data_IF_029088505274
#
_entry.id   IF_029088505274
#
_cell.length_a   1.000
_cell.length_b   1.000
_cell.length_c   1.000
_cell.angle_alpha   90.00
_cell.angle_beta   90.00
_cell.angle_gamma   90.00
#
_symmetry.space_group_name_H-M   'P 1'
#
loop_
_entity.id
_entity.type
_entity.pdbx_description
1 polymer ?
#
# COMPACT_ATOMS: atom_id res chain seq x y z
N UNK A 1 15.50 14.07 3.88
CA UNK A 1 15.15 15.38 2.56
C UNK A 1 15.27 15.11 1.36
N UNK A 2 14.37 14.42 -0.09
CA UNK A 2 15.60 15.32 -0.44
C UNK A 2 15.54 16.13 -1.21
N UNK A 3 16.64 16.64 -1.76
CA UNK A 3 16.81 17.73 -2.38
C UNK A 3 15.67 17.78 -3.86
N UNK A 4 15.38 19.32 -3.96
CA UNK A 4 14.76 19.63 -4.75
C UNK A 4 15.77 19.61 -6.20
N UNK A 5 15.73 18.22 -7.22
CA UNK A 5 16.35 17.82 -8.44
C UNK A 5 15.70 19.25 -9.16
N UNK A 6 16.34 20.19 -9.51
CA UNK A 6 16.52 21.04 -11.03
C UNK A 6 16.51 20.62 -11.99
N UNK A 7 15.67 19.46 -12.35
CA UNK A 7 15.46 19.21 -13.50
C UNK A 7 14.50 20.36 -14.63
N UNK A 8 15.20 20.77 -15.59
CA UNK A 8 14.49 21.57 -16.72
C UNK A 8 13.71 21.21 -16.81
N UNK A 9 12.34 21.23 -16.98
CA UNK A 9 11.15 20.89 -17.89
C UNK A 9 11.01 21.09 -19.64
N UNK A 10 12.46 20.78 -20.66
CA UNK A 10 12.51 21.42 -21.59
C UNK A 10 12.23 19.66 -21.93
N UNK A 11 10.79 19.48 -22.86
CA UNK A 11 10.55 18.39 -24.09
C UNK A 11 10.58 19.42 -25.43
N UNK A 12 12.23 18.51 -25.24
CA UNK A 12 12.32 19.11 -26.97
C UNK A 12 11.22 18.34 -27.74
N UNK A 13 10.54 19.22 -28.74
CA UNK A 13 9.75 18.93 -30.04
C UNK A 13 10.33 17.69 -30.83
N UNK A 14 9.91 16.43 -30.41
CA UNK A 14 10.17 15.34 -31.22
C UNK A 14 10.59 15.80 -32.65
N UNK A 15 11.25 15.65 -33.14
CA UNK A 15 11.28 15.95 -34.96
C UNK A 15 10.08 14.86 -35.69
N UNK A 16 9.04 15.37 -35.84
CA UNK A 16 7.61 14.62 -36.52
C UNK A 16 8.46 13.36 -37.57
N UNK A 17 8.45 12.24 -37.05
CA UNK A 17 8.84 11.35 -37.83
C UNK A 17 7.82 11.17 -38.83
N UNK A 18 7.31 10.50 -39.97
CA UNK A 18 6.61 10.48 -40.97
C UNK A 18 6.15 9.33 -40.39
N UNK A 19 4.72 9.84 -39.96
CA UNK A 19 3.80 8.30 -39.59
C UNK A 19 3.85 7.94 -40.60
N UNK A 20 3.98 6.37 -40.63
CA UNK A 20 4.13 5.32 -41.62
C UNK A 20 2.41 4.87 -41.68
N UNK A 21 1.46 5.64 -42.37
CA UNK A 21 0.59 5.17 -43.13
C UNK A 21 0.17 4.02 -44.25
N UNK A 22 -0.85 2.87 -43.17
CA UNK A 22 -0.84 2.13 -43.59
C UNK A 22 -2.41 1.54 -44.13
N UNK A 23 -2.23 0.66 -45.58
CA UNK A 23 -3.84 1.12 -46.13
C UNK A 23 -4.91 0.17 -45.09
N UNK A 24 -5.94 1.17 -45.18
CA UNK A 24 -6.99 0.47 -44.29
C UNK A 24 -8.10 -0.65 -45.00
N UNK A 25 -8.40 -1.95 -44.69
CA UNK A 25 -9.63 -2.29 -45.33
C UNK A 25 -10.54 -2.04 -45.11
N UNK A 26 -10.88 -1.35 -43.83
CA UNK A 26 -12.51 -1.20 -43.53
C UNK A 26 -12.51 0.64 -42.95
N UNK A 27 -13.23 0.90 -43.80
CA UNK A 27 -13.72 2.61 -43.41
C UNK A 27 -14.20 3.15 -41.78
N UNK A 28 -14.25 1.91 -41.01
CA UNK A 28 -14.32 1.94 -39.72
C UNK A 28 -13.00 1.61 -38.36
N UNK A 29 -11.94 1.57 -39.18
CA UNK A 29 -10.43 1.32 -38.64
C UNK A 29 -10.28 2.52 -38.09
N UNK A 30 -9.80 2.85 -36.78
CA UNK A 30 -9.39 3.94 -36.41
C UNK A 30 -8.23 4.70 -36.72
N UNK A 31 -7.43 5.67 -37.06
CA UNK A 31 -5.96 6.04 -36.89
C UNK A 31 -5.31 5.48 -35.53
N UNK A 32 -4.16 4.51 -35.92
CA UNK A 32 -3.38 4.31 -34.79
C UNK A 32 -2.58 5.18 -35.11
N UNK A 33 -3.10 7.14 -34.26
CA UNK A 33 -1.58 7.76 -34.54
C UNK A 33 -1.19 7.88 -33.12
N UNK A 34 0.47 7.90 -33.96
CA UNK A 34 1.03 8.13 -32.22
C UNK A 34 1.29 9.48 -31.66
N UNK A 35 1.25 9.53 -30.33
CA UNK A 35 1.60 10.25 -29.78
C UNK A 35 2.97 11.33 -30.18
N UNK A 36 2.47 12.05 -30.58
CA UNK A 36 3.21 13.16 -31.20
C UNK A 36 3.84 14.20 -30.44
N UNK A 37 3.42 14.51 -29.07
CA UNK A 37 3.69 15.67 -28.15
C UNK A 37 4.75 14.66 -27.12
N UNK A 38 5.72 15.33 -27.03
CA UNK A 38 6.95 14.56 -26.07
C UNK A 38 6.39 14.44 -24.42
N UNK A 39 5.71 15.90 -24.20
CA UNK A 39 5.22 15.94 -22.92
C UNK A 39 4.24 14.96 -22.42
N UNK A 40 3.15 14.52 -23.60
CA UNK A 40 2.33 13.49 -23.24
C UNK A 40 2.78 12.29 -23.05
N UNK A 41 3.53 11.84 -23.81
CA UNK A 41 4.89 10.82 -24.38
C UNK A 41 5.42 10.36 -22.91
N UNK A 42 6.19 11.47 -22.04
CA UNK A 42 6.63 11.21 -21.26
C UNK A 42 5.88 10.99 -19.67
N UNK A 43 4.36 11.70 -19.97
CA UNK A 43 3.68 11.38 -19.09
C UNK A 43 3.04 9.91 -18.65
N UNK A 44 2.73 9.04 -20.03
CA UNK A 44 1.98 8.28 -20.51
C UNK A 44 3.27 7.26 -20.01
N UNK A 45 4.34 7.54 -20.43
CA UNK A 45 5.34 5.92 -20.72
C UNK A 45 5.78 5.94 -19.47
N UNK A 46 6.40 7.57 -18.82
CA UNK A 46 7.26 7.08 -17.80
C UNK A 46 6.96 7.65 -16.18
N UNK A 47 5.52 8.96 -16.48
CA UNK A 47 5.25 9.44 -15.15
C UNK A 47 4.19 8.20 -14.61
N UNK A 48 2.82 8.33 -15.42
CA UNK A 48 2.01 7.25 -14.87
C UNK A 48 2.73 5.50 -14.86
N UNK A 49 3.62 5.32 -15.40
CA UNK A 49 4.01 3.85 -15.32
C UNK A 49 4.71 3.74 -13.25
N UNK A 50 5.73 5.20 -13.50
CA UNK A 50 6.53 5.17 -12.29
C UNK A 50 5.24 5.28 -10.72
N UNK A 51 4.01 6.07 -10.78
CA UNK A 51 3.33 6.16 -9.86
C UNK A 51 2.69 4.67 -9.89
N UNK A 52 1.82 4.52 -11.09
CA UNK A 52 1.42 2.94 -10.93
C UNK A 52 2.18 2.04 -10.22
N UNK A 53 3.48 1.89 -10.36
CA UNK A 53 4.39 1.37 -9.82
C UNK A 53 4.24 1.60 -7.83
N UNK A 54 4.74 2.91 -8.11
CA UNK A 54 4.98 3.77 -6.29
C UNK A 54 3.63 3.10 -5.53
N UNK A 55 2.54 2.99 -6.26
CA UNK A 55 1.58 2.96 -5.92
C UNK A 55 1.09 1.44 -5.28
N UNK A 56 1.18 0.20 -5.90
CA UNK A 56 0.90 -1.14 -6.33
C UNK A 56 2.37 -1.62 -5.03
N UNK A 57 3.41 -1.46 -5.52
CA UNK A 57 4.66 -1.19 -4.26
C UNK A 57 4.63 -1.01 -3.09
N UNK A 58 3.46 0.39 -2.75
CA UNK A 58 2.71 0.34 -1.73
C UNK A 58 1.81 -0.24 -1.39
N UNK A 59 0.74 -0.84 -1.56
CA UNK A 59 -0.98 -1.58 -1.91
C UNK A 59 -0.55 -2.49 -0.35
N UNK A 60 0.76 -3.65 -1.02
CA UNK A 60 0.46 -4.79 -0.44
C UNK A 60 0.98 -4.49 0.80
N UNK A 61 1.91 -3.51 1.11
CA UNK A 61 2.70 -3.21 2.48
C UNK A 61 1.42 -2.38 3.22
N UNK A 62 1.15 -1.79 2.73
CA UNK A 62 -0.52 -0.76 3.69
C UNK A 62 -1.76 -1.96 4.14
N UNK A 63 -1.95 -3.05 3.15
CA UNK A 63 -2.65 -4.36 3.28
C UNK A 63 -2.19 -5.11 4.63
N UNK A 64 -1.31 -5.60 4.12
CA UNK A 64 -0.31 -6.19 5.54
C UNK A 64 -0.20 -5.64 7.11
N UNK A 65 0.09 -4.41 7.01
CA UNK A 65 -0.23 -3.53 8.10
C UNK A 65 -1.51 -3.08 8.66
N UNK A 66 -2.57 -3.09 7.86
CA UNK A 66 -3.69 -2.76 7.89
C UNK A 66 -4.21 -4.36 8.59
N UNK A 67 -4.41 -5.34 8.05
CA UNK A 67 -4.22 -6.69 8.87
C UNK A 67 -3.54 -6.73 10.47
N UNK A 68 -2.49 -6.70 10.53
CA UNK A 68 -1.59 -6.15 11.38
C UNK A 68 -2.10 -5.35 12.47
N UNK A 69 -2.09 -4.36 12.30
CA UNK A 69 -3.05 -3.13 12.78
C UNK A 69 -4.34 -4.24 13.65
N UNK A 70 -5.50 -4.85 13.24
CA UNK A 70 -6.66 -4.95 12.85
C UNK A 70 -6.17 -6.09 14.32
N UNK A 71 -5.56 -7.00 14.25
CA UNK A 71 -5.12 -7.85 15.75
C UNK A 71 -3.87 -7.04 16.97
N UNK A 72 -3.35 -6.51 16.32
CA UNK A 72 -2.30 -6.06 17.33
C UNK A 72 -2.94 -4.65 18.06
N UNK A 73 -3.88 -3.77 17.58
CA UNK A 73 -3.93 -2.17 17.81
C UNK A 73 -4.45 -1.90 19.09
N UNK A 74 -5.09 -3.30 19.56
CA UNK A 74 -5.36 -2.92 21.10
C UNK A 74 -3.72 -2.61 22.51
N UNK A 75 -2.75 -3.35 21.69
CA UNK A 75 -1.49 -3.63 22.58
C UNK A 75 -1.05 -2.27 22.54
N UNK A 76 -1.10 -1.22 21.25
CA UNK A 76 -0.69 0.62 21.14
C UNK A 76 -1.37 1.37 22.28
N UNK A 77 -2.26 0.86 22.29
CA UNK A 77 -3.23 1.50 23.19
C UNK A 77 -3.71 0.89 25.21
N UNK A 78 -2.82 0.00 25.13
CA UNK A 78 -2.97 -0.58 26.60
C UNK A 78 -3.23 0.00 27.67
N UNK A 79 -2.57 1.53 27.87
CA UNK A 79 -2.63 2.67 29.00
C UNK A 79 -4.11 3.40 28.91
N UNK A 80 -5.08 3.04 27.88
CA UNK A 80 -5.79 3.48 26.98
C UNK A 80 -7.08 2.50 28.09
N UNK A 81 -7.09 1.42 28.26
CA UNK A 81 -7.50 0.19 28.62
C UNK A 81 -7.69 -0.08 29.81
N UNK A 82 -7.47 1.27 30.49
CA UNK A 82 -7.85 1.11 32.47
C UNK A 82 -8.44 0.83 33.02
N UNK A 83 -10.19 0.44 32.08
CA UNK A 83 -11.46 -0.29 33.36
C UNK A 83 -11.89 -1.38 33.04
N UNK A 84 -10.87 -2.14 32.00
CA UNK A 84 -11.54 -3.36 30.74
C UNK A 84 -10.81 -4.68 30.78
N UNK A 85 -11.18 -5.26 32.23
CA UNK A 85 -10.37 -6.35 31.94
C UNK A 85 -10.46 -7.47 31.00
N UNK A 86 -12.03 -7.48 30.94
CA UNK A 86 -13.34 -8.17 30.62
C UNK A 86 -13.10 -7.99 29.22
N UNK A 87 -12.17 -6.97 28.21
CA UNK A 87 -12.26 -6.26 27.29
C UNK A 87 -10.87 -6.58 26.63
N UNK A 88 -9.87 -6.66 27.30
CA UNK A 88 -8.36 -6.72 27.38
C UNK A 88 -8.57 -8.80 27.08
N UNK A 89 -8.86 -9.28 27.86
CA UNK A 89 -8.98 -10.53 27.76
C UNK A 89 -9.24 -11.05 26.96
N UNK A 90 -10.94 -10.40 26.03
CA UNK A 90 -11.75 -10.66 25.13
C UNK A 90 -10.26 -10.68 23.81
N UNK A 91 -9.27 -9.64 23.79
CA UNK A 91 -8.86 -8.87 23.02
C UNK A 91 -7.35 -9.98 22.57
N UNK A 92 -7.01 -10.31 23.72
CA UNK A 92 -5.91 -11.66 24.06
C UNK A 92 -6.54 -13.23 23.79
N UNK A 93 -7.33 -13.25 23.77
CA UNK A 93 -8.31 -14.69 23.37
C UNK A 93 -8.00 -14.19 22.00
N UNK A 94 -8.73 -13.57 21.34
CA UNK A 94 -8.69 -12.84 19.50
C UNK A 94 -7.49 -13.57 19.37
N UNK A 95 -6.35 -12.34 19.60
CA UNK A 95 -4.88 -12.80 18.97
C UNK A 95 -4.32 -14.10 19.59
N UNK A 96 -4.65 -14.91 20.60
CA UNK A 96 -3.99 -16.39 20.75
C UNK A 96 -5.17 -17.00 19.43
N UNK A 97 -6.17 -16.76 19.22
CA UNK A 97 -6.67 -17.88 17.93
C UNK A 97 -5.88 -17.41 16.94
N UNK A 98 -5.47 -16.53 17.03
CA UNK A 98 -5.45 -15.92 15.46
C UNK A 98 -3.93 -16.76 15.21
N UNK A 99 -2.70 -16.38 16.17
CA UNK A 99 -1.37 -16.85 16.50
C UNK A 99 -1.18 -18.58 16.96
N UNK A 100 -2.72 -19.01 16.68
CA UNK A 100 -2.49 -20.70 16.67
C UNK A 100 -2.65 -21.22 15.21
N UNK A 101 -1.63 -22.10 15.24
CA UNK A 101 -1.24 -23.14 14.40
C UNK A 101 -1.04 -24.66 14.80
N UNK A 102 -2.21 -24.92 14.33
CA UNK A 102 -2.90 -26.38 14.82
C UNK A 102 -3.05 -26.57 16.17
N UNK A 103 -2.21 -27.59 16.66
CA UNK A 103 -2.65 -27.06 18.49
C UNK A 103 -1.35 -26.83 19.04
N UNK A 104 -0.70 -25.41 18.34
CA UNK A 104 0.55 -24.76 18.79
C UNK A 104 0.29 -23.25 18.84
N UNK A 105 -0.06 -22.93 19.73
CA UNK A 105 -0.11 -21.31 19.88
C UNK A 105 0.86 -20.34 20.36
N UNK A 106 1.31 -19.50 19.70
CA UNK A 106 2.41 -18.17 19.71
C UNK A 106 2.40 -17.71 21.19
N UNK A 107 1.00 -17.56 21.69
CA UNK A 107 1.06 -16.78 23.03
C UNK A 107 -0.36 -17.12 23.85
N UNK A 108 -0.44 -17.38 25.24
CA UNK A 108 -1.38 -17.72 26.26
C UNK A 108 -2.02 -16.40 26.48
N UNK A 109 -3.44 -16.88 26.42
CA UNK A 109 -3.94 -15.33 26.53
C UNK A 109 -4.34 -14.86 28.11
N UNK A 110 -4.18 -15.85 28.72
CA UNK A 110 -4.48 -15.21 30.57
C UNK A 110 -3.33 -15.02 30.94
N UNK A 111 -1.96 -15.17 30.38
CA UNK A 111 -0.79 -14.44 31.15
C UNK A 111 -0.64 -13.50 30.10
N UNK A 112 -0.43 -13.19 28.88
CA UNK A 112 -1.07 -12.11 28.39
C UNK A 112 -1.42 -10.59 28.99
N UNK A 113 -2.67 -11.17 29.26
CA UNK A 113 -3.69 -10.20 29.99
C UNK A 113 -3.48 -9.89 31.25
N UNK A 114 -2.62 -11.32 31.84
CA UNK A 114 -2.06 -11.00 33.33
C UNK A 114 -0.94 -9.48 33.47
N UNK A 115 -0.28 -10.03 32.39
CA UNK A 115 0.95 -9.01 31.28
C UNK A 115 0.80 -7.68 31.58
N UNK A 116 -0.26 -7.38 31.16
CA UNK A 116 -1.31 -6.04 30.61
C UNK A 116 -1.41 -5.34 31.75
N UNK A 117 -1.98 -6.08 32.64
CA UNK A 117 -3.11 -5.77 33.71
C UNK A 117 -1.86 -5.02 34.80
N UNK A 118 -0.71 -6.16 34.92
CA UNK A 118 0.72 -5.41 35.75
C UNK A 118 0.70 -3.85 35.15
N UNK A 119 1.20 -3.61 33.72
CA UNK A 119 1.88 -2.67 33.27
C UNK A 119 0.69 -1.21 33.10
N UNK A 120 -0.34 -1.64 32.83
CA UNK A 120 -1.71 -0.90 33.21
C UNK A 120 -1.97 0.04 34.57
N UNK A 121 -1.40 -0.99 35.61
CA UNK A 121 -1.70 -0.48 37.05
C UNK A 121 -0.71 0.30 37.78
N UNK A 122 0.73 0.82 36.77
CA UNK A 122 2.17 1.35 37.10
C UNK A 122 1.20 2.76 36.64
#
# INVERSE_FOLDING_TARGET
>A
MASEIEVEKNFESIPKHRVRRRKRQFDYENQDDPIINAQENYKIEFFYHLVDTAINSSEQRFSQLQHHNSYFCFLYHIYELKDGNSIILASCKDLETILTDGESSGINSLELCDEISVVCSV
#
